data_IF_410365318479
#
_entry.id   IF_410365318479
#
_cell.length_a   1.000
_cell.length_b   1.000
_cell.length_c   1.000
_cell.angle_alpha   90.00
_cell.angle_beta   90.00
_cell.angle_gamma   90.00
#
_symmetry.space_group_name_H-M   'P 1'
#
loop_
_entity.id
_entity.type
_entity.pdbx_description
1 polymer ?
#
# COMPACT_ATOMS: atom_id res chain seq x y z
N UNK A 1 16.44 12.65 -7.28
CA UNK A 1 15.63 13.28 -7.48
C UNK A 1 14.34 12.72 -6.60
N UNK A 2 14.07 12.12 -6.83
CA UNK A 2 12.61 11.87 -5.91
C UNK A 2 12.74 11.50 -4.55
N UNK A 3 14.06 10.90 -3.79
CA UNK A 3 14.32 10.64 -2.74
C UNK A 3 13.93 12.21 -2.03
N UNK A 4 14.70 13.24 -2.52
CA UNK A 4 14.67 14.22 -1.79
C UNK A 4 13.17 14.82 -2.02
N UNK A 5 12.46 14.92 -2.56
CA UNK A 5 11.00 15.25 -3.29
C UNK A 5 10.54 14.27 -1.79
N UNK A 6 9.98 13.09 -1.55
CA UNK A 6 10.02 12.74 -0.78
C UNK A 6 10.11 12.94 0.86
N UNK A 7 11.57 13.29 0.83
CA UNK A 7 12.05 14.11 2.33
C UNK A 7 11.62 15.44 2.35
N UNK A 8 11.58 16.07 1.51
CA UNK A 8 10.69 17.51 1.40
C UNK A 8 9.72 17.63 2.09
N UNK A 9 8.86 17.06 1.33
CA UNK A 9 7.24 16.87 1.72
C UNK A 9 7.03 16.22 3.05
N UNK A 10 7.73 15.28 3.80
CA UNK A 10 7.34 14.39 4.74
C UNK A 10 8.29 16.03 5.78
N UNK A 11 8.75 16.93 5.48
CA UNK A 11 9.16 18.10 6.46
C UNK A 11 7.81 18.97 6.27
N UNK A 12 7.07 19.14 5.43
CA UNK A 12 6.06 19.90 4.96
C UNK A 12 4.73 19.46 5.68
N UNK A 13 4.70 18.16 5.18
CA UNK A 13 3.51 17.43 5.94
C UNK A 13 3.47 17.11 7.30
N UNK A 14 2.60 17.99 8.32
CA UNK A 14 2.48 17.06 9.89
C UNK A 14 1.71 16.68 10.31
N UNK A 15 1.89 15.95 11.43
CA UNK A 15 1.07 14.67 11.72
C UNK A 15 -0.34 15.43 12.19
N UNK A 16 -0.29 16.65 12.80
CA UNK A 16 -1.68 16.91 12.88
C UNK A 16 -2.68 17.71 11.50
N UNK A 17 -1.86 17.69 10.78
CA UNK A 17 -2.43 17.69 9.29
C UNK A 17 -2.62 16.34 8.97
N UNK A 18 -2.46 15.42 8.99
CA UNK A 18 -3.13 13.85 9.01
C UNK A 18 -3.95 13.58 9.55
N UNK A 19 -4.14 14.50 10.92
CA UNK A 19 -4.86 14.28 12.17
C UNK A 19 -6.54 14.83 12.06
N UNK A 20 -6.04 15.84 10.75
CA UNK A 20 -7.06 16.73 10.55
C UNK A 20 -8.49 15.35 9.36
N UNK A 21 -7.60 15.41 8.63
CA UNK A 21 -8.34 14.87 7.66
C UNK A 21 -8.19 12.89 7.95
N UNK A 22 -7.72 12.20 8.90
CA UNK A 22 -8.04 11.19 9.50
C UNK A 22 -9.46 10.61 9.23
N UNK A 23 -10.71 11.08 9.13
CA UNK A 23 -12.12 10.86 8.97
C UNK A 23 -12.45 10.29 7.40
N UNK A 24 -11.53 11.00 6.29
CA UNK A 24 -11.86 10.34 5.27
C UNK A 24 -10.98 9.99 4.75
N UNK A 25 -9.23 10.05 5.47
CA UNK A 25 -8.36 9.24 4.83
C UNK A 25 -8.46 7.54 5.09
N UNK A 26 -8.61 7.83 6.33
CA UNK A 26 -8.53 5.75 7.05
C UNK A 26 -9.94 5.29 6.07
N UNK A 27 -11.00 5.38 5.84
CA UNK A 27 -12.03 4.44 5.43
C UNK A 27 -11.91 5.05 4.07
N UNK A 28 -11.28 5.63 3.53
CA UNK A 28 -10.66 5.67 1.95
C UNK A 28 -10.30 4.74 1.53
N UNK A 29 -9.02 4.37 2.49
CA UNK A 29 -7.92 3.67 2.33
C UNK A 29 -8.13 2.20 2.24
N UNK A 30 -8.63 2.19 3.42
CA UNK A 30 -9.78 0.55 3.71
C UNK A 30 -10.74 0.78 2.44
N UNK A 31 -11.50 1.23 2.33
CA UNK A 31 -12.29 0.78 1.25
C UNK A 31 -11.73 0.90 -0.03
N UNK A 32 -10.77 1.77 -0.80
CA UNK A 32 -10.47 1.38 -1.50
C UNK A 32 -9.16 0.27 -2.19
N UNK A 33 -9.00 -0.27 -1.03
CA UNK A 33 -8.12 -1.54 -0.99
C UNK A 33 -9.41 -2.41 -1.33
N UNK A 34 -10.18 -3.00 -0.11
CA UNK A 34 -11.32 -3.54 -0.18
C UNK A 34 -12.10 -3.97 -1.97
N UNK A 35 -12.69 -2.47 -2.83
CA UNK A 35 -12.87 -2.67 -3.59
C UNK A 35 -12.11 -2.71 -4.49
N UNK A 36 -10.80 -2.25 -4.89
CA UNK A 36 -9.81 -2.89 -5.97
C UNK A 36 -9.47 -4.07 -5.68
N UNK A 37 -9.63 -5.08 -4.51
CA UNK A 37 -9.33 -6.54 -4.49
C UNK A 37 -10.91 -7.03 -4.76
N UNK A 38 -12.25 -6.71 -4.09
CA UNK A 38 -13.16 -6.96 -4.78
C UNK A 38 -13.28 -7.46 -6.16
N UNK A 39 -13.44 -5.85 -6.58
CA UNK A 39 -13.23 -5.47 -7.83
C UNK A 39 -12.33 -6.94 -9.43
N UNK A 40 -11.16 -6.76 -8.32
CA UNK A 40 -9.97 -7.35 -9.57
C UNK A 40 -10.73 -9.24 -9.32
N UNK A 41 -10.66 -9.56 -8.12
CA UNK A 41 -11.37 -11.19 -7.94
C UNK A 41 -12.56 -11.66 -8.65
N UNK A 42 -13.17 -10.10 -9.45
CA UNK A 42 -14.81 -10.88 -9.88
C UNK A 42 -14.17 -11.02 -11.56
N UNK A 43 -13.06 -10.05 -11.69
CA UNK A 43 -12.84 -9.65 -13.28
C UNK A 43 -11.65 -10.31 -13.68
N UNK A 44 -10.81 -11.40 -12.87
CA UNK A 44 -9.86 -11.86 -13.22
C UNK A 44 -10.24 -13.30 -13.15
N UNK A 45 -11.20 -14.04 -12.87
CA UNK A 45 -12.16 -15.06 -13.67
C UNK A 45 -12.57 -15.13 -15.10
N UNK A 46 -12.69 -14.22 -15.93
CA UNK A 46 -13.11 -13.63 -17.19
C UNK A 46 -11.80 -13.79 -18.43
N UNK A 47 -10.73 -13.98 -17.82
CA UNK A 47 -9.22 -14.50 -18.51
C UNK A 47 -8.70 -16.09 -18.11
N UNK A 48 -9.64 -16.77 -17.67
CA UNK A 48 -9.69 -18.13 -17.34
C UNK A 48 -8.78 -18.21 -15.58
N UNK A 49 -8.66 -16.95 -15.21
CA UNK A 49 -7.41 -17.27 -13.56
C UNK A 49 -8.74 -18.08 -12.53
N UNK A 50 -7.99 -18.29 -11.67
CA UNK A 50 -8.62 -18.81 -10.14
C UNK A 50 -8.84 -17.47 -9.54
N UNK A 51 -10.10 -17.70 -8.53
CA UNK A 51 -10.00 -16.32 -7.78
C UNK A 51 -9.15 -16.26 -6.77
N UNK A 52 -8.24 -16.99 -6.13
CA UNK A 52 -6.97 -16.72 -5.91
C UNK A 52 -5.93 -15.65 -6.35
N UNK A 53 -5.93 -16.39 -7.47
CA UNK A 53 -5.23 -14.97 -8.41
C UNK A 53 -5.49 -14.28 -8.75
N UNK A 54 -6.99 -13.83 -8.48
CA UNK A 54 -7.35 -12.11 -8.46
C UNK A 54 -7.21 -11.65 -7.71
N UNK A 55 -7.36 -11.89 -6.07
CA UNK A 55 -7.12 -11.25 -5.12
C UNK A 55 -5.34 -11.09 -4.71
N UNK A 56 -4.86 -11.72 -5.12
CA UNK A 56 -3.49 -11.28 -4.96
C UNK A 56 -3.05 -10.05 -6.25
N UNK A 57 -3.76 -10.46 -7.33
CA UNK A 57 -3.57 -9.22 -8.10
C UNK A 57 -4.27 -7.98 -8.26
N UNK A 58 -5.41 -7.65 -7.03
CA UNK A 58 -5.85 -6.71 -6.52
C UNK A 58 -5.51 -6.27 -5.25
N UNK A 59 -4.86 -7.13 -4.81
CA UNK A 59 -3.67 -6.58 -3.42
C UNK A 59 -2.69 -5.83 -4.18
N UNK A 60 -1.81 -6.55 -5.43
CA UNK A 60 -0.69 -6.24 -6.45
C UNK A 60 -1.41 -4.23 -6.88
N UNK A 61 -2.47 -4.24 -7.33
CA UNK A 61 -3.06 -3.26 -8.17
C UNK A 61 -3.23 -2.30 -7.38
N UNK A 62 -3.30 -2.36 -5.85
CA UNK A 62 -4.27 -1.60 -5.09
C UNK A 62 -3.03 -0.18 -4.67
N UNK A 63 -1.76 -0.57 -4.93
CA UNK A 63 -0.92 -0.19 -4.15
C UNK A 63 -0.83 0.92 -5.24
N UNK A 64 -0.51 2.33 -4.91
CA UNK A 64 -0.12 3.42 -5.38
C UNK A 64 1.09 3.98 -4.98
N UNK A 65 1.39 4.86 -6.21
CA UNK A 65 2.71 5.25 -6.04
C UNK A 65 2.54 6.65 -5.46
N UNK A 66 2.85 6.49 -3.62
CA UNK A 66 3.34 7.34 -2.75
C UNK A 66 4.02 8.65 -3.75
N UNK A 67 4.69 8.53 -4.65
CA UNK A 67 5.88 9.52 -5.19
C UNK A 67 4.84 10.31 -6.27
N UNK A 68 4.61 9.63 -7.04
CA UNK A 68 3.89 9.95 -8.19
C UNK A 68 2.96 10.54 -8.38
N UNK A 69 1.83 10.57 -7.37
CA UNK A 69 0.73 11.13 -6.64
C UNK A 69 1.28 12.61 -5.98
N UNK A 70 2.06 12.94 -5.09
CA UNK A 70 3.05 13.78 -4.64
C UNK A 70 3.34 14.61 -5.30
N UNK A 71 4.21 14.16 -6.45
CA UNK A 71 5.07 14.82 -7.91
C UNK A 71 3.53 15.55 -8.60
N UNK A 72 2.39 14.80 -8.69
CA UNK A 72 1.80 15.54 -9.63
C UNK A 72 0.89 16.17 -8.85
N UNK A 73 0.76 16.21 -7.84
CA UNK A 73 -0.14 17.44 -7.43
C UNK A 73 1.07 18.47 -6.47
N UNK A 74 2.32 18.64 -6.18
CA UNK A 74 3.24 20.07 -6.30
C UNK A 74 3.32 20.15 -7.79
N UNK A 75 3.49 19.63 -9.17
CA UNK A 75 3.22 20.10 -10.39
C UNK A 75 2.41 21.20 -11.00
N UNK A 76 1.40 20.43 -10.19
CA UNK A 76 0.20 21.42 -10.25
C UNK A 76 -0.37 22.54 -9.04
N UNK A 77 0.64 22.53 -8.08
CA UNK A 77 0.71 23.63 -6.68
C UNK A 77 -0.73 23.14 -6.06
N UNK A 78 -1.38 21.97 -5.77
CA UNK A 78 -2.21 21.54 -4.72
C UNK A 78 -2.06 21.21 -3.62
N UNK A 79 -0.96 20.81 -3.96
CA UNK A 79 -0.31 20.00 -2.87
C UNK A 79 -0.75 20.55 -1.16
N UNK A 80 -0.56 22.10 -0.78
CA UNK A 80 -1.29 22.41 0.50
C UNK A 80 -3.05 22.93 -0.04
N UNK A 81 -3.36 22.60 -0.58
CA UNK A 81 -4.83 22.35 -0.48
C UNK A 81 -5.72 21.24 0.50
N UNK A 82 -6.89 22.01 0.31
CA UNK A 82 -7.77 21.10 1.18
C UNK A 82 -7.67 19.57 1.15
N UNK A 83 -7.78 19.48 -0.67
CA UNK A 83 -7.86 18.12 -1.38
C UNK A 83 -6.18 17.67 -1.53
N UNK A 84 -5.25 18.68 -1.42
CA UNK A 84 -3.84 17.86 -1.84
C UNK A 84 -3.53 17.49 -0.40
N UNK A 85 -3.88 17.74 0.54
CA UNK A 85 -3.83 16.85 2.22
C UNK A 85 -4.70 16.10 2.52
N UNK A 86 -5.98 15.95 2.31
CA UNK A 86 -6.77 14.64 1.83
C UNK A 86 -5.82 13.73 1.54
N UNK A 87 -5.87 13.64 -0.34
CA UNK A 87 -4.81 13.16 -1.17
C UNK A 87 -3.87 12.49 0.02
N UNK A 88 -3.07 13.51 -0.22
CA UNK A 88 -1.61 12.80 0.94
C UNK A 88 -1.98 11.96 2.10
N UNK A 89 -2.66 12.64 3.07
CA UNK A 89 -3.12 11.90 4.39
C UNK A 89 -3.90 10.08 3.94
N UNK A 90 -3.97 10.07 2.52
CA UNK A 90 -4.55 8.80 2.44
C UNK A 90 -3.58 7.64 1.99
N UNK A 91 -2.41 8.78 1.19
CA UNK A 91 -1.35 7.38 0.50
C UNK A 91 -0.39 7.02 1.64
N UNK A 92 -0.38 8.16 3.05
CA UNK A 92 0.28 8.05 3.82
C UNK A 92 -0.46 6.94 4.77
N UNK A 93 -1.83 7.16 4.93
CA UNK A 93 -2.59 5.72 5.65
C UNK A 93 -2.42 4.72 5.21
N UNK A 94 -2.40 4.38 4.00
CA UNK A 94 -2.35 3.33 3.01
C UNK A 94 -0.91 2.24 2.94
N UNK A 95 -0.23 3.43 2.53
CA UNK A 95 1.05 3.04 3.35
C UNK A 95 1.70 2.67 4.98
N UNK A 96 1.09 2.88 5.67
CA UNK A 96 0.99 2.12 7.07
C UNK A 96 0.17 1.07 7.61
N UNK A 97 -1.12 0.94 6.28
CA UNK A 97 -1.62 -0.01 6.81
C UNK A 97 -0.55 -1.42 6.41
N UNK A 98 -0.26 -1.04 5.03
CA UNK A 98 0.35 -2.34 4.11
C UNK A 98 1.67 -2.73 4.59
N UNK A 99 2.22 -1.69 5.50
CA UNK A 99 3.78 -1.88 6.65
C UNK A 99 3.22 -2.97 7.48
N UNK A 100 1.95 -2.63 8.10
CA UNK A 100 1.30 -3.15 9.55
C UNK A 100 1.05 -4.83 8.85
N UNK A 101 0.10 -4.95 7.51
CA UNK A 101 -0.41 -6.12 6.77
C UNK A 101 0.58 -7.34 6.41
N UNK A 102 2.01 -6.45 6.04
CA UNK A 102 3.43 -7.18 5.88
C UNK A 102 3.85 -7.99 7.02
N UNK A 103 3.95 -7.23 8.32
CA UNK A 103 4.50 -7.52 9.48
C UNK A 103 3.54 -8.52 10.28
N UNK A 104 2.16 -8.52 10.20
CA UNK A 104 1.05 -9.33 10.57
C UNK A 104 1.18 -10.68 9.59
N UNK A 105 1.55 -10.57 8.71
CA UNK A 105 1.25 -11.18 8.03
C UNK A 105 2.94 -12.42 7.94
N UNK A 106 4.21 -12.02 8.26
CA UNK A 106 5.73 -12.13 8.40
C UNK A 106 5.52 -12.94 10.09
N UNK A 107 4.71 -12.43 10.96
CA UNK A 107 4.57 -12.94 11.95
C UNK A 107 3.54 -13.99 12.16
N UNK A 108 2.41 -14.17 11.20
CA UNK A 108 1.47 -15.51 11.16
C UNK A 108 2.32 -16.53 10.36
N UNK A 109 3.21 -16.45 9.56
CA UNK A 109 4.12 -17.49 9.09
C UNK A 109 5.18 -17.76 10.04
N UNK A 110 5.52 -17.09 10.66
CA UNK A 110 6.57 -17.67 11.96
C UNK A 110 5.96 -18.38 12.92
N UNK A 111 4.50 -18.10 13.39
CA UNK A 111 4.19 -18.13 14.09
C UNK A 111 3.41 -20.14 13.58
N UNK A 112 3.50 -19.82 12.39
CA UNK A 112 3.33 -21.81 11.82
C UNK A 112 4.56 -22.69 11.65
N UNK A 113 5.43 -21.82 12.45
CA UNK A 113 6.45 -22.83 12.16
C UNK A 113 7.59 -22.56 11.35
N UNK A 114 7.84 -22.05 10.38
CA UNK A 114 8.15 -21.08 8.67
C UNK A 114 9.25 -20.76 9.60
N UNK A 115 10.78 -21.38 9.70
CA UNK A 115 11.90 -20.64 10.45
C UNK A 115 11.92 -19.28 9.23
N UNK A 116 12.35 -18.16 9.68
CA UNK A 116 13.52 -17.62 9.15
C UNK A 116 14.57 -18.08 8.25
N UNK A 117 15.14 -19.57 8.12
CA UNK A 117 16.05 -20.08 7.85
C UNK A 117 15.31 -21.01 6.35
N UNK A 118 13.94 -21.73 6.44
CA UNK A 118 13.48 -22.29 5.98
C UNK A 118 13.12 -21.09 4.35
N UNK A 119 12.39 -19.96 5.13
CA UNK A 119 11.81 -18.86 4.32
C UNK A 119 13.22 -18.36 3.59
N UNK A 120 14.31 -18.53 4.05
CA UNK A 120 15.71 -18.05 3.61
C UNK A 120 16.17 -18.77 2.47
N UNK A 121 16.40 -20.42 2.78
CA UNK A 121 16.42 -21.48 2.14
C UNK A 121 15.50 -21.62 0.56
N UNK A 122 14.23 -21.40 0.74
CA UNK A 122 13.22 -21.02 -0.70
C UNK A 122 13.38 -19.73 -1.08
N UNK A 123 13.65 -19.06 -0.62
CA UNK A 123 14.03 -17.65 -1.35
C UNK A 123 15.67 -17.53 -1.94
N UNK A 124 16.40 -18.19 -1.62
CA UNK A 124 17.79 -18.63 -2.17
C UNK A 124 17.22 -19.93 -3.41
N UNK A 125 16.56 -20.11 -3.37
CA UNK A 125 16.11 -21.25 -4.15
C UNK A 125 16.66 -22.61 -3.95
N UNK A 126 17.46 -22.74 -2.56
CA UNK A 126 17.95 -24.01 -2.19
C UNK A 126 17.43 -25.20 -1.91
N UNK A 127 15.87 -25.68 -2.33
CA UNK A 127 15.42 -26.34 -1.90
C UNK A 127 15.61 -27.94 -3.25
N UNK A 128 16.11 -28.45 -3.01
CA UNK A 128 16.51 -29.43 -3.63
C UNK A 128 17.62 -30.20 -3.37
N UNK A 129 17.42 -30.67 -2.47
CA UNK A 129 17.63 -32.30 -2.53
C UNK A 129 17.50 -32.85 -0.77
#
# INVERSE_FOLDING_TARGET
>A
GVILLMFGVGIHFSLPDLWSVRWVAIPGAVGQIVIATAVTALVVPLWGWTYAHGMVFGLAISISSTVVLIRSLTDVGLLDSAHGRIAVGWVVVEDLATVVVLEMTGYALHRLGVSPQEIALIARGLRSR
#
